data_IF_057865877064
#
_entry.id   IF_057865877064
#
_cell.length_a   1.000
_cell.length_b   1.000
_cell.length_c   1.000
_cell.angle_alpha   90.00
_cell.angle_beta   90.00
_cell.angle_gamma   90.00
#
_symmetry.space_group_name_H-M   'P 1'
#
loop_
_entity.id
_entity.type
_entity.pdbx_description
1 polymer ?
#
# COMPACT_ATOMS: atom_id res chain seq x y z
N UNK A 1 8.58 -7.84 -17.02
CA UNK A 1 8.49 -7.65 -15.43
C UNK A 1 10.17 -7.83 -15.10
N UNK A 2 10.14 -6.78 -14.29
CA UNK A 2 11.17 -6.02 -13.76
C UNK A 2 11.89 -6.90 -12.27
N UNK A 3 13.45 -6.69 -12.14
CA UNK A 3 13.68 -7.53 -10.79
C UNK A 3 13.10 -7.32 -9.63
N UNK A 4 12.96 -6.41 -9.28
CA UNK A 4 12.05 -5.41 -8.30
C UNK A 4 10.91 -5.79 -8.56
N UNK A 5 9.58 -5.90 -9.46
CA UNK A 5 8.38 -5.76 -9.34
C UNK A 5 8.21 -7.57 -9.41
N UNK A 6 8.91 -8.35 -9.68
CA UNK A 6 9.40 -10.05 -9.41
C UNK A 6 9.70 -10.04 -7.42
N UNK A 7 10.34 -9.59 -7.04
CA UNK A 7 10.70 -9.23 -5.39
C UNK A 7 9.25 -8.54 -5.10
N UNK A 8 9.21 -7.61 -5.13
CA UNK A 8 7.76 -6.76 -4.28
C UNK A 8 6.61 -7.97 -4.53
N UNK A 9 6.14 -8.52 -6.16
CA UNK A 9 5.08 -9.78 -5.98
C UNK A 9 5.09 -10.76 -4.57
N UNK A 10 6.37 -11.28 -5.06
CA UNK A 10 6.62 -12.36 -4.02
C UNK A 10 6.49 -11.65 -2.49
N UNK A 11 6.85 -10.82 -2.12
CA UNK A 11 6.89 -10.32 -0.77
C UNK A 11 5.17 -9.72 -0.42
N UNK A 12 4.34 -9.07 -1.48
CA UNK A 12 3.06 -9.02 -1.47
C UNK A 12 2.30 -9.96 -0.79
N UNK A 13 2.28 -11.19 -1.81
CA UNK A 13 1.63 -12.70 -1.60
C UNK A 13 1.92 -13.09 -0.19
N UNK A 14 3.52 -13.34 0.23
CA UNK A 14 3.93 -13.76 1.38
C UNK A 14 3.24 -13.14 2.73
N UNK A 15 2.85 -11.44 2.20
CA UNK A 15 3.07 -10.81 3.23
C UNK A 15 1.06 -11.16 3.61
N UNK A 16 0.21 -11.24 2.39
CA UNK A 16 -1.48 -11.29 2.11
C UNK A 16 -1.27 -12.63 3.08
N UNK A 17 -0.49 -13.75 3.05
CA UNK A 17 -0.64 -15.22 3.47
C UNK A 17 -0.38 -15.10 4.79
N UNK A 18 0.45 -14.20 5.51
CA UNK A 18 0.56 -14.14 6.71
C UNK A 18 0.05 -13.09 7.83
N UNK A 19 -0.63 -11.99 7.20
CA UNK A 19 -2.08 -11.32 7.93
C UNK A 19 -3.45 -12.16 7.67
N UNK A 20 -3.20 -13.26 6.60
CA UNK A 20 -4.42 -14.21 6.54
C UNK A 20 -4.54 -15.22 7.84
N UNK A 21 -3.26 -15.75 7.65
CA UNK A 21 -2.80 -16.86 9.11
C UNK A 21 -2.91 -16.54 10.24
N UNK A 22 -2.66 -14.97 10.07
CA UNK A 22 -3.28 -14.65 11.92
C UNK A 22 -4.88 -13.97 12.22
N UNK A 23 -5.38 -14.32 11.27
CA UNK A 23 -6.77 -14.43 11.37
C UNK A 23 -7.40 -12.90 11.10
N UNK A 24 -6.95 -12.48 9.89
CA UNK A 24 -7.06 -11.30 9.40
C UNK A 24 -8.07 -11.28 8.33
N UNK A 25 -9.33 -10.75 8.13
CA UNK A 25 -10.35 -11.51 6.89
C UNK A 25 -9.58 -10.21 5.51
N UNK A 26 -8.43 -9.53 5.90
CA UNK A 26 -7.65 -8.95 4.71
C UNK A 26 -8.06 -8.51 3.57
N UNK A 27 -8.71 -8.86 3.18
CA UNK A 27 -9.50 -8.78 1.18
C UNK A 27 -10.07 -7.43 0.59
N UNK A 28 -9.67 -6.50 1.60
CA UNK A 28 -9.59 -5.37 0.80
C UNK A 28 -7.81 -4.66 0.67
N UNK A 29 -7.60 -5.09 1.62
CA UNK A 29 -6.11 -4.72 1.82
C UNK A 29 -5.12 -5.72 0.66
N UNK A 30 -5.25 -7.02 0.17
CA UNK A 30 -5.01 -7.52 -0.61
C UNK A 30 -4.72 -7.33 -2.10
N UNK A 31 -6.51 -6.79 -2.01
CA UNK A 31 -6.35 -6.15 -4.11
C UNK A 31 -5.38 -4.99 -3.83
N UNK A 32 -5.48 -4.41 -2.66
CA UNK A 32 -4.93 -2.77 -2.49
C UNK A 32 -3.25 -3.35 -2.70
N UNK A 33 -2.61 -4.49 -2.42
CA UNK A 33 -1.57 -4.54 -2.46
C UNK A 33 -0.67 -5.30 -4.22
N UNK A 34 -1.86 -5.75 -4.23
CA UNK A 34 -1.74 -6.78 -5.73
C UNK A 34 -2.07 -5.63 -6.73
N UNK A 35 -2.78 -4.71 -6.34
CA UNK A 35 -3.00 -3.21 -7.38
C UNK A 35 -1.82 -2.46 -7.19
N UNK A 36 -0.65 -2.36 -6.03
CA UNK A 36 0.16 -1.66 -5.73
C UNK A 36 1.27 -2.73 -7.08
N UNK A 37 1.74 -3.44 -6.74
CA UNK A 37 2.55 -4.64 -7.82
C UNK A 37 2.17 -3.83 -8.87
N UNK A 38 1.06 -4.78 -9.78
CA UNK A 38 0.54 -4.38 -10.89
C UNK A 38 1.10 -2.63 -11.43
N UNK A 39 0.66 -1.70 -10.70
CA UNK A 39 1.56 -0.33 -11.19
C UNK A 39 2.48 -0.32 -10.93
N UNK A 40 4.07 -1.08 -10.52
CA UNK A 40 5.05 -0.96 -10.38
C UNK A 40 5.85 -1.60 -11.43
N UNK A 41 5.06 -2.99 -11.88
CA UNK A 41 5.04 -3.53 -13.23
C UNK A 41 4.85 -2.50 -14.40
N UNK A 42 3.58 -2.01 -14.74
CA UNK A 42 3.00 -1.27 -15.11
C UNK A 42 3.78 -0.30 -16.03
N UNK A 43 4.53 0.13 -14.50
CA UNK A 43 5.65 1.56 -14.63
C UNK A 43 6.60 1.34 -15.14
N UNK A 44 7.39 -0.18 -15.19
CA UNK A 44 8.40 -0.52 -15.31
C UNK A 44 9.20 -0.14 -14.30
N UNK A 45 8.89 -0.11 -12.88
CA UNK A 45 9.89 0.93 -12.19
C UNK A 45 10.67 -0.32 -11.61
N UNK A 46 12.22 -0.69 -11.63
CA UNK A 46 13.23 -1.19 -11.53
C UNK A 46 14.15 -0.67 -9.99
N UNK A 47 13.47 0.28 -9.47
CA UNK A 47 14.58 0.49 -7.45
C UNK A 47 13.71 0.32 -6.77
N UNK A 48 14.44 0.28 -5.64
CA UNK A 48 13.76 -0.17 -4.43
C UNK A 48 12.39 0.60 -4.26
N UNK A 49 11.77 -0.23 -2.87
CA UNK A 49 10.74 0.53 -2.78
C UNK A 49 10.68 2.07 -2.37
N UNK A 50 10.25 3.07 -2.73
CA UNK A 50 10.60 4.57 -2.47
C UNK A 50 9.47 4.75 -1.78
N UNK A 51 9.14 6.05 -0.72
CA UNK A 51 7.89 7.01 -0.19
C UNK A 51 7.27 7.04 -1.77
N UNK A 52 8.22 7.98 -2.65
CA UNK A 52 7.35 8.78 -4.10
C UNK A 52 6.41 7.46 -4.92
N UNK A 53 7.02 6.75 -4.75
CA UNK A 53 6.46 5.54 -5.56
C UNK A 53 4.69 5.45 -4.92
N UNK A 54 4.86 4.85 -3.50
CA UNK A 54 3.69 4.89 -2.57
C UNK A 54 2.58 5.86 -2.71
N UNK A 55 3.61 6.95 -2.72
CA UNK A 55 2.51 8.24 -3.13
C UNK A 55 1.64 8.24 -4.55
N UNK A 56 2.53 8.33 -5.53
CA UNK A 56 2.16 7.94 -6.92
C UNK A 56 0.70 7.08 -7.10
N UNK A 57 0.87 6.12 -6.72
CA UNK A 57 0.17 4.57 -6.72
C UNK A 57 -0.47 5.51 -6.12
N UNK A 58 -1.07 5.93 -4.71
CA UNK A 58 -1.96 6.35 -4.12
C UNK A 58 -2.63 7.46 -4.54
N UNK A 59 -2.13 8.41 -5.69
CA UNK A 59 -2.48 9.54 -6.03
C UNK A 59 -2.61 8.99 -7.75
N UNK A 60 -2.81 8.23 -7.84
CA UNK A 60 -3.22 7.56 -9.29
C UNK A 60 -4.56 7.01 -8.91
N UNK A 61 -5.38 6.77 -7.92
CA UNK A 61 -6.80 6.37 -7.55
C UNK A 61 -7.43 7.41 -7.53
N UNK A 62 -8.21 7.85 -8.56
CA UNK A 62 -9.23 8.55 -8.54
C UNK A 62 -10.52 8.44 -7.98
N UNK A 63 -10.35 7.71 -7.09
CA UNK A 63 -11.93 7.55 -5.97
C UNK A 63 -11.80 8.99 -4.76
N UNK A 64 -12.28 8.51 -3.68
CA UNK A 64 -12.37 9.46 -2.65
C UNK A 64 -11.55 9.12 -2.00
N UNK A 65 -11.32 10.70 -0.98
CA UNK A 65 -10.15 10.85 -0.06
C UNK A 65 -9.91 10.13 0.87
N UNK A 66 -10.72 9.35 1.40
CA UNK A 66 -10.61 8.65 2.39
C UNK A 66 -10.29 7.00 1.50
N UNK A 67 -10.81 6.63 0.62
CA UNK A 67 -9.90 5.30 -0.19
C UNK A 67 -8.32 5.82 -0.64
N UNK A 68 -7.94 6.79 -0.53
CA UNK A 68 -6.68 7.36 -0.48
C UNK A 68 -5.93 7.20 0.38
N UNK A 69 -6.51 7.83 1.35
CA UNK A 69 -6.06 7.55 2.94
C UNK A 69 -5.96 5.94 3.09
N UNK A 70 -6.79 4.71 3.24
CA UNK A 70 -7.16 3.91 3.39
C UNK A 70 -5.76 3.24 2.67
N UNK A 71 -5.75 3.04 1.43
CA UNK A 71 -4.77 2.98 0.85
C UNK A 71 -3.09 2.58 1.03
N UNK A 72 -2.92 4.07 1.32
CA UNK A 72 -1.44 4.54 1.90
C UNK A 72 -1.44 3.69 3.43
N UNK A 73 -2.41 3.55 4.68
CA UNK A 73 -2.43 2.82 5.37
C UNK A 73 -1.84 1.57 4.91
N UNK A 74 -2.23 0.96 4.14
CA UNK A 74 -1.82 -0.29 3.78
C UNK A 74 -0.60 -0.72 3.58
N UNK A 75 -0.39 0.39 2.44
CA UNK A 75 1.51 0.54 2.14
C UNK A 75 2.16 0.88 3.03
N UNK A 76 2.11 1.77 3.80
CA UNK A 76 2.62 1.63 5.16
C UNK A 76 3.11 0.87 6.25
N UNK A 77 2.21 -0.16 6.48
CA UNK A 77 2.37 -1.66 7.19
C UNK A 77 3.49 -2.26 6.00
N UNK A 78 2.65 -2.21 4.62
CA UNK A 78 3.97 -3.35 3.62
C UNK A 78 4.86 -2.85 3.68
N UNK A 79 5.29 -1.85 3.72
CA UNK A 79 6.61 -0.96 3.55
C UNK A 79 7.50 -0.96 4.95
N UNK A 80 6.91 -1.26 6.11
CA UNK A 80 7.25 -1.63 7.27
C UNK A 80 7.83 -2.78 7.41
N UNK A 81 6.89 -4.15 6.51
CA UNK A 81 7.27 -5.73 6.18
C UNK A 81 8.60 -5.38 5.35
N UNK A 82 8.57 -4.74 4.18
CA UNK A 82 9.86 -5.16 3.47
C UNK A 82 10.59 -4.55 3.74
N UNK A 83 10.92 -3.49 4.58
CA UNK A 83 12.08 -3.09 5.06
C UNK A 83 13.31 -3.87 6.07
N UNK A 84 12.19 -5.34 6.34
CA UNK A 84 13.12 -6.35 7.13
C UNK A 84 14.08 -7.24 5.93
N UNK A 85 13.58 -7.01 4.48
CA UNK A 85 13.93 -7.93 3.51
C UNK A 85 15.12 -6.94 2.44
N UNK A 86 14.53 -6.04 2.57
CA UNK A 86 15.58 -4.36 1.50
C UNK A 86 15.50 -3.36 2.18
N UNK A 87 17.22 -3.39 2.80
CA UNK A 87 17.19 -2.32 3.94
C UNK A 87 17.10 -0.76 2.71
N UNK A 88 17.01 -0.56 1.77
CA UNK A 88 17.15 0.53 0.86
C UNK A 88 15.40 0.68 0.77
N UNK A 89 14.90 -0.03 1.13
CA UNK A 89 13.21 0.56 1.79
C UNK A 89 12.93 1.42 2.41
N UNK A 90 12.11 2.74 1.92
CA UNK A 90 12.11 4.06 2.36
C UNK A 90 11.34 4.11 3.91
N UNK A 91 10.61 4.38 4.62
CA UNK A 91 9.72 4.52 5.23
C UNK A 91 8.56 4.97 5.52
N UNK A 92 7.57 4.88 5.17
CA UNK A 92 5.84 5.83 4.66
C UNK A 92 5.60 6.20 6.27
N UNK A 93 5.03 7.27 6.51
CA UNK A 93 4.28 8.45 7.21
C UNK A 93 3.25 7.89 7.13
N UNK A 94 2.31 7.16 8.36
CA UNK A 94 1.01 6.74 8.63
C UNK A 94 0.09 8.06 8.54
N UNK A 95 0.40 9.11 8.18
CA UNK A 95 -0.33 10.10 8.30
C UNK A 95 -0.41 11.42 7.19
N UNK A 96 -0.09 10.74 6.14
CA UNK A 96 -0.04 11.43 4.60
C UNK A 96 -1.24 12.48 4.54
N UNK A 97 -2.69 11.28 4.18
CA UNK A 97 -3.46 11.67 3.59
C UNK A 97 -4.31 12.21 4.61
N UNK A 98 -5.10 13.17 4.27
CA UNK A 98 -6.40 13.93 5.12
C UNK A 98 -7.48 13.04 5.12
N UNK A 99 -7.87 12.33 6.38
CA UNK A 99 -8.98 11.69 6.60
C UNK A 99 -10.46 12.84 6.96
N UNK A 100 -11.23 12.09 5.78
CA UNK A 100 -12.51 13.09 6.38
C UNK A 100 -13.35 12.49 7.28
N UNK A 101 -13.41 13.13 8.83
CA UNK A 101 -14.53 12.97 9.78
C UNK A 101 -15.60 13.91 9.62
N UNK A 102 -16.43 12.96 8.32
CA UNK A 102 -17.77 13.63 8.22
C UNK A 102 -18.36 13.61 9.87
N UNK A 103 -18.75 14.14 10.71
CA UNK A 103 -19.35 13.91 11.63
C UNK A 103 -20.80 14.39 11.68
N UNK A 104 -21.46 13.57 10.81
CA UNK A 104 -23.08 13.94 10.67
C UNK A 104 -23.90 14.83 11.53
N UNK A 105 -24.33 16.13 10.65
CA UNK A 105 -24.37 16.90 11.50
C UNK A 105 -25.61 16.68 12.96
N UNK A 106 -25.73 17.41 14.23
CA UNK A 106 -26.64 17.03 15.22
C UNK A 106 -28.20 16.70 14.44
N UNK A 107 -28.84 15.94 14.57
CA UNK A 107 -30.43 16.10 14.03
C UNK A 107 -30.75 16.89 15.41
N UNK A 108 -31.45 17.87 15.29
CA UNK A 108 -32.30 18.72 16.01
C UNK A 108 -33.86 18.66 15.55
#
# INVERSE_FOLDING_TARGET
MTVFARFLGEKAERYIELRQSLGYSFSKQDGTLRAFVRYVERAQLDAPATRTMALDFVLSFGGAANSRATRHGVLSRFYEYLAVYDAQTETLERRVFPRSRAIPPPRI
#
